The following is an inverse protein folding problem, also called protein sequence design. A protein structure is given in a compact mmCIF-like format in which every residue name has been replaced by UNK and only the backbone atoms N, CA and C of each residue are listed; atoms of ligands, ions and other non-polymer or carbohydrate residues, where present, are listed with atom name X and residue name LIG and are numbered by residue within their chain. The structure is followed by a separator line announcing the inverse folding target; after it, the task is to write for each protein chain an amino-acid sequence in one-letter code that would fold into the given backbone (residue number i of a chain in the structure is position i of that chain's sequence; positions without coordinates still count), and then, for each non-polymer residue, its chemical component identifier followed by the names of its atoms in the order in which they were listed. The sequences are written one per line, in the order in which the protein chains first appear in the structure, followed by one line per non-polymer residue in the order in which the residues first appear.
data_IF_257978627127
#
_entry.id   IF_257978627127
#
_cell.length_a   1.000
_cell.length_b   1.000
_cell.length_c   1.000
_cell.angle_alpha   90.00
_cell.angle_beta   90.00
_cell.angle_gamma   90.00
#
_symmetry.space_group_name_H-M   'P 1'
#
loop_
_entity.id
_entity.type
_entity.pdbx_description
1 polymer ?
#
# COMPACT_ATOMS: atom_id res chain seq x y z
N UNK A 1 10.39 -1.17 28.08
CA UNK A 1 8.93 -0.70 28.01
C UNK A 1 9.15 0.12 26.84
N UNK A 2 8.60 -0.03 25.34
CA UNK A 2 8.38 0.55 24.17
C UNK A 2 7.78 1.99 24.78
N UNK A 3 8.16 2.85 24.17
CA UNK A 3 7.41 4.34 24.19
C UNK A 3 6.07 4.31 23.65
N UNK A 4 5.09 5.07 23.77
CA UNK A 4 3.84 5.37 23.05
C UNK A 4 4.13 5.72 22.02
N UNK A 5 2.93 4.94 20.91
CA UNK A 5 3.13 5.33 19.55
C UNK A 5 2.16 6.41 19.34
N UNK A 6 2.66 7.75 19.04
CA UNK A 6 2.32 8.32 18.77
C UNK A 6 0.78 8.77 17.62
N UNK A 7 0.01 9.80 17.87
CA UNK A 7 -0.66 9.92 16.54
C UNK A 7 -0.27 9.58 15.03
N UNK A 8 0.41 9.53 14.72
CA UNK A 8 0.66 9.34 13.20
C UNK A 8 0.34 7.90 12.89
N UNK A 9 -0.47 7.18 12.64
CA UNK A 9 -1.01 5.99 12.66
C UNK A 9 -1.93 6.57 11.31
N UNK A 10 -1.18 6.31 10.17
CA UNK A 10 -1.34 6.04 9.15
C UNK A 10 -0.45 5.39 8.01
N UNK A 11 0.56 5.53 8.01
CA UNK A 11 1.74 5.05 6.89
C UNK A 11 1.79 3.74 7.98
N UNK A 12 2.00 3.09 8.74
CA UNK A 12 2.56 1.88 9.09
C UNK A 12 1.10 0.65 8.67
N UNK A 13 -0.06 1.07 8.12
CA UNK A 13 -0.71 0.38 7.44
C UNK A 13 -1.03 0.21 6.28
N UNK A 14 -0.21 1.53 5.53
CA UNK A 14 0.17 1.32 3.97
C UNK A 14 1.09 0.45 3.83
N UNK A 15 2.04 -0.01 4.54
CA UNK A 15 3.70 -0.79 4.30
C UNK A 15 2.81 -2.25 4.21
N UNK A 16 2.08 -2.24 5.55
CA UNK A 16 1.40 -3.76 5.49
C UNK A 16 0.39 -4.25 4.69
N UNK A 17 -0.30 -2.93 3.86
CA UNK A 17 -1.18 -3.13 2.98
C UNK A 17 -0.66 -3.45 1.90
N UNK A 18 0.63 -3.56 0.99
CA UNK A 18 1.62 -3.47 -0.22
C UNK A 18 2.20 -4.81 0.23
N UNK A 19 2.26 -5.20 1.54
CA UNK A 19 3.08 -6.44 1.99
C UNK A 19 4.40 -5.89 2.10
N UNK A 20 5.08 -4.88 2.08
CA UNK A 20 6.20 -4.49 1.79
C UNK A 20 6.98 -3.88 3.72
N UNK A 21 8.14 -4.25 3.83
CA UNK A 21 9.03 -3.88 5.08
C UNK A 21 8.95 -2.10 5.63
N UNK A 22 8.75 -1.63 6.41
CA UNK A 22 8.64 -0.20 6.29
C UNK A 22 10.27 0.22 5.99
N UNK A 23 11.01 -0.46 5.79
CA UNK A 23 12.50 0.23 5.75
C UNK A 23 12.29 -0.25 3.82
N UNK A 24 11.54 -0.87 3.51
CA UNK A 24 11.73 -1.00 1.71
C UNK A 24 11.71 0.40 0.70
N UNK A 25 12.85 0.26 0.28
CA UNK A 25 12.66 1.14 -0.50
C UNK A 25 11.31 1.53 -1.81
N UNK A 26 11.56 3.23 -2.21
CA UNK A 26 10.58 3.35 -3.33
C UNK A 26 10.36 2.07 -4.32
N UNK A 27 11.75 1.56 -4.86
CA UNK A 27 11.96 0.46 -6.07
C UNK A 27 10.99 -0.47 -5.69
N UNK A 28 10.91 -0.95 -3.94
CA UNK A 28 10.56 -2.39 -3.82
C UNK A 28 8.74 -2.09 -2.95
N UNK A 29 8.56 -0.80 -2.86
CA UNK A 29 7.14 -0.10 -2.80
C UNK A 29 6.46 -0.26 -3.96
N UNK A 30 7.36 0.02 -5.59
CA UNK A 30 6.43 0.44 -6.35
C UNK A 30 6.51 -1.36 -6.89
N UNK A 31 7.59 -2.49 -6.88
CA UNK A 31 7.42 -3.30 -7.05
C UNK A 31 6.22 -4.53 -6.52
N UNK A 32 5.77 -4.05 -5.26
CA UNK A 32 4.36 -4.80 -4.62
C UNK A 32 3.30 -4.13 -5.17
N UNK A 33 3.38 -2.78 -5.57
CA UNK A 33 2.13 -1.88 -5.51
C UNK A 33 1.95 -2.83 -7.23
N UNK A 34 2.72 -2.87 -8.20
CA UNK A 34 2.15 -3.58 -9.43
C UNK A 34 1.97 -4.95 -9.66
N UNK A 35 2.64 -5.69 -8.27
CA UNK A 35 2.22 -7.25 -8.01
C UNK A 35 0.61 -7.24 -7.78
N UNK A 36 0.23 -6.22 -6.73
CA UNK A 36 -0.86 -6.04 -6.37
C UNK A 36 -2.04 -5.66 -7.07
N UNK A 37 -1.27 -4.73 -8.06
CA UNK A 37 -2.35 -3.60 -8.79
C UNK A 37 -2.57 -4.81 -10.36
N UNK A 38 -1.72 -5.85 -10.25
CA UNK A 38 -2.48 -6.43 -11.39
C UNK A 38 -3.08 -7.48 -10.49
N UNK A 39 -2.82 -8.06 -9.97
CA UNK A 39 -3.69 -9.43 -9.04
C UNK A 39 -5.44 -8.74 -8.86
N UNK A 40 -5.60 -7.79 -8.06
CA UNK A 40 -6.75 -6.62 -8.34
C UNK A 40 -7.20 -6.00 -9.25
N UNK A 41 -6.42 -5.89 -10.34
CA UNK A 41 -6.80 -5.05 -11.53
C UNK A 41 -8.23 -5.23 -11.69
N UNK A 42 -9.13 -4.33 -12.03
CA UNK A 42 -10.74 -4.55 -12.65
C UNK A 42 -10.66 -5.32 -13.95
N UNK A 43 -9.86 -5.40 -15.05
CA UNK A 43 -9.52 -5.91 -16.45
C UNK A 43 -9.85 -7.62 -15.52
N UNK A 44 -8.97 -8.38 -14.50
CA UNK A 44 -8.99 -9.70 -13.92
C UNK A 44 -9.69 -9.72 -13.51
N UNK A 45 -10.81 -8.55 -12.22
CA UNK A 45 -11.57 -8.95 -11.37
C UNK A 45 -12.46 -8.33 -11.87
N UNK A 46 -13.26 -8.49 -12.90
CA UNK A 46 -14.49 -7.77 -13.76
C UNK A 46 -15.81 -7.89 -12.10
N UNK A 47 -16.24 -6.92 -11.70
CA UNK A 47 -17.59 -6.88 -10.68
C UNK A 47 -16.84 -7.29 -9.45
N UNK A 48 -15.98 -7.44 -9.25
CA UNK A 48 -15.16 -7.50 -7.83
C UNK A 48 -15.36 -6.35 -6.75
N UNK A 49 -16.31 -6.07 -5.93
CA UNK A 49 -15.82 -5.00 -5.03
C UNK A 49 -14.68 -5.09 -4.10
N UNK A 50 -14.39 -6.44 -3.72
CA UNK A 50 -13.39 -6.28 -2.82
C UNK A 50 -12.08 -6.04 -3.27
N UNK A 51 -11.73 -6.49 -4.73
CA UNK A 51 -10.59 -6.27 -5.28
C UNK A 51 -10.63 -4.59 -5.96
N UNK A 52 -11.72 -3.70 -6.23
CA UNK A 52 -11.79 -2.67 -6.48
C UNK A 52 -11.66 -1.79 -5.65
N UNK A 53 -11.76 -2.24 -3.88
CA UNK A 53 -11.37 -1.84 -2.73
C UNK A 53 -9.89 -2.28 -2.59
N UNK A 54 -9.32 -3.08 -2.40
CA UNK A 54 -7.90 -3.55 -2.45
C UNK A 54 -7.54 -2.57 -3.66
N UNK A 55 -7.42 -2.41 -4.65
CA UNK A 55 -7.41 -1.46 -6.05
C UNK A 55 -6.63 -0.41 -4.95
N UNK A 56 -7.97 0.66 -4.34
CA UNK A 56 -7.67 1.83 -4.31
C UNK A 56 -7.11 2.14 -2.91
N UNK A 57 -7.37 0.94 -1.66
CA UNK A 57 -6.12 1.10 -0.71
C UNK A 57 -5.08 0.78 -0.99
N UNK A 58 -4.19 0.10 -2.07
CA UNK A 58 -2.64 -0.28 -1.92
C UNK A 58 -2.48 1.45 -3.83
N UNK A 59 -3.01 2.08 -3.61
CA UNK A 59 -3.22 3.07 -4.97
C UNK A 59 -2.61 4.12 -3.58
N UNK A 60 -3.65 4.45 -3.24
CA UNK A 60 -3.25 5.28 -1.68
C UNK A 60 -2.11 4.74 -1.14
N UNK A 61 -1.71 4.00 -0.74
CA UNK A 61 -0.36 3.35 0.08
C UNK A 61 0.57 3.83 -0.92
N UNK A 62 0.71 3.28 -1.76
CA UNK A 62 2.11 3.56 -3.37
C UNK A 62 1.98 5.20 -3.18
N UNK A 63 0.98 5.95 -3.38
CA UNK A 63 0.94 7.45 -3.33
C UNK A 63 1.35 8.07 -1.72
N UNK A 64 1.28 7.39 -1.06
CA UNK A 64 1.74 8.21 0.33
C UNK A 64 3.13 7.48 0.58
N UNK A 65 3.50 6.15 -0.08
CA UNK A 65 5.19 6.06 0.65
C UNK A 65 5.73 6.25 -0.64
N UNK A 66 5.18 6.38 -1.67
CA UNK A 66 6.27 7.21 -3.19
C UNK A 66 6.38 8.33 -2.94
N UNK A 67 5.71 9.09 -1.99
CA UNK A 67 6.00 10.67 -2.43
C UNK A 67 6.77 10.91 -1.33
N UNK A 68 7.98 11.25 -1.61
CA UNK A 68 9.31 11.25 -0.40
C UNK A 68 8.95 12.75 0.12
N UNK A 69 7.86 14.08 -0.42
CA UNK A 69 7.91 14.81 -0.05
C UNK A 69 6.50 15.90 0.94
N UNK A 70 6.21 14.20 1.58
CA UNK A 70 4.78 14.40 2.31
C UNK A 70 4.89 13.90 4.14
#
# INVERSE_FOLDING_TARGET
MSPPKSPEVIQEDYYELLGVEKKSSESEIKAAYRKLALKYHPDRNPGDIHAQEQFKKISIAYSVLSDPNK
#
